data_IF_005620788465
#
_entry.id   IF_005620788465
#
_cell.length_a   1.000
_cell.length_b   1.000
_cell.length_c   1.000
_cell.angle_alpha   90.00
_cell.angle_beta   90.00
_cell.angle_gamma   90.00
#
_symmetry.space_group_name_H-M   'P 1'
#
loop_
_entity.id
_entity.type
_entity.pdbx_description
1 polymer ?
#
# COMPACT_ATOMS: atom_id res chain seq x y z
N UNK A 1 -4.24 16.89 -14.88
CA UNK A 1 -3.28 17.28 -15.16
C UNK A 1 -1.91 17.69 -15.03
N UNK A 2 -0.45 17.44 -15.05
CA UNK A 2 0.42 18.10 -14.34
C UNK A 2 0.94 19.23 -14.73
N UNK A 3 1.27 19.47 -16.15
CA UNK A 3 1.25 20.80 -16.51
C UNK A 3 0.86 22.27 -16.32
N UNK A 4 -0.75 22.07 -16.31
CA UNK A 4 -1.47 22.67 -16.18
C UNK A 4 -1.73 23.45 -14.81
N UNK A 5 -0.55 22.57 -13.85
CA UNK A 5 -0.82 22.88 -12.34
C UNK A 5 0.08 23.62 -12.32
N UNK A 6 1.35 23.19 -12.80
CA UNK A 6 2.56 24.11 -12.91
C UNK A 6 2.31 25.50 -13.32
N UNK A 7 1.50 25.91 -14.66
CA UNK A 7 1.21 27.24 -15.34
C UNK A 7 0.32 27.91 -14.26
N UNK A 8 -0.51 27.51 -13.43
CA UNK A 8 -0.96 28.01 -12.67
C UNK A 8 -0.24 28.42 -10.99
N UNK A 9 0.67 27.74 -10.81
CA UNK A 9 1.58 27.76 -10.04
C UNK A 9 2.83 28.49 -10.46
N UNK A 10 3.00 29.53 -11.47
CA UNK A 10 3.77 30.18 -11.98
C UNK A 10 4.51 30.11 -12.87
N UNK A 11 5.19 28.50 -13.10
CA UNK A 11 6.24 27.92 -14.22
C UNK A 11 5.72 28.62 -15.74
N UNK A 12 7.07 28.77 -16.02
CA UNK A 12 7.16 29.47 -17.32
C UNK A 12 6.67 29.12 -18.82
N UNK A 13 5.73 29.95 -19.63
CA UNK A 13 4.97 29.30 -20.55
C UNK A 13 6.21 29.22 -21.94
N UNK A 14 6.19 27.90 -22.64
CA UNK A 14 7.19 27.46 -23.72
C UNK A 14 6.30 28.18 -25.27
N UNK A 15 4.98 28.67 -24.73
CA UNK A 15 4.38 28.83 -26.09
C UNK A 15 3.50 30.09 -26.06
N UNK A 16 2.78 30.93 -26.89
CA UNK A 16 2.35 31.85 -26.64
C UNK A 16 0.88 31.92 -26.19
N UNK A 17 0.41 32.68 -25.39
CA UNK A 17 -0.87 32.32 -24.39
C UNK A 17 -2.16 32.80 -25.38
N UNK A 18 -2.88 32.22 -26.10
CA UNK A 18 -3.91 33.19 -26.90
C UNK A 18 -5.34 32.88 -26.49
N UNK A 19 -5.45 33.71 -25.36
CA UNK A 19 -6.29 33.65 -24.25
C UNK A 19 -6.90 32.67 -23.78
N UNK A 20 -5.83 31.22 -23.96
CA UNK A 20 -6.55 30.37 -23.56
C UNK A 20 -5.98 29.96 -22.28
N UNK A 21 -7.16 29.28 -21.66
CA UNK A 21 -7.26 28.49 -20.06
C UNK A 21 -5.78 27.73 -19.56
N UNK A 22 -5.19 27.97 -18.92
CA UNK A 22 -4.10 26.49 -18.83
C UNK A 22 -4.23 25.57 -18.71
N UNK A 23 -5.33 25.00 -19.00
CA UNK A 23 -5.54 23.83 -19.94
C UNK A 23 -5.10 23.35 -21.07
N UNK A 24 -5.76 24.49 -21.63
CA UNK A 24 -5.51 24.29 -23.06
C UNK A 24 -4.23 24.41 -23.33
N UNK A 25 -3.77 25.83 -22.93
CA UNK A 25 -2.21 25.95 -23.09
C UNK A 25 -1.08 24.99 -22.97
N UNK A 26 -1.82 24.12 -21.82
CA UNK A 26 -0.68 23.10 -21.51
C UNK A 26 -0.57 21.77 -22.56
N UNK A 27 -1.99 21.81 -22.90
CA UNK A 27 -2.31 20.68 -24.09
C UNK A 27 -1.78 21.38 -25.56
N UNK A 28 -1.19 22.46 -25.82
CA UNK A 28 -0.31 22.96 -26.98
C UNK A 28 0.81 23.00 -26.75
N UNK A 29 1.78 22.86 -25.52
CA UNK A 29 2.92 22.73 -25.33
C UNK A 29 3.34 21.29 -25.34
N UNK A 30 2.59 20.28 -24.78
CA UNK A 30 2.56 19.26 -25.26
C UNK A 30 2.01 18.63 -26.67
N UNK A 31 1.09 19.23 -27.46
CA UNK A 31 1.43 19.19 -29.03
C UNK A 31 2.46 18.90 -29.97
N UNK A 32 2.99 20.48 -29.17
CA UNK A 32 4.10 21.33 -29.99
C UNK A 32 5.62 20.56 -29.73
N UNK A 33 5.62 19.70 -29.03
CA UNK A 33 6.69 18.62 -28.28
C UNK A 33 7.78 19.92 -27.50
N UNK A 34 6.92 20.81 -26.76
CA UNK A 34 7.81 22.27 -26.39
C UNK A 34 8.40 21.80 -24.84
N UNK A 35 8.08 20.57 -24.02
CA UNK A 35 7.72 20.04 -22.94
C UNK A 35 8.19 18.83 -22.52
N UNK A 36 8.93 18.98 -21.72
CA UNK A 36 9.70 17.31 -21.84
C UNK A 36 8.54 16.23 -20.58
N UNK A 37 8.06 15.05 -21.27
CA UNK A 37 6.84 14.33 -21.19
C UNK A 37 7.49 13.29 -19.53
N UNK A 38 8.80 12.78 -19.95
CA UNK A 38 9.76 11.89 -19.02
C UNK A 38 9.67 12.35 -17.57
N UNK A 39 10.40 13.90 -17.66
CA UNK A 39 10.41 15.02 -16.28
C UNK A 39 8.78 15.32 -16.28
N UNK A 40 8.12 15.15 -16.56
CA UNK A 40 6.71 15.81 -16.19
C UNK A 40 6.07 14.83 -15.43
N UNK A 41 6.55 13.77 -16.06
CA UNK A 41 5.66 12.20 -15.29
C UNK A 41 6.72 11.78 -14.12
N UNK A 42 7.67 12.22 -14.39
CA UNK A 42 8.75 11.41 -12.85
C UNK A 42 8.09 12.58 -11.99
N UNK A 43 8.33 14.10 -11.83
CA UNK A 43 7.79 14.72 -10.86
C UNK A 43 6.65 14.19 -10.42
N UNK A 44 5.40 13.66 -11.41
CA UNK A 44 4.48 13.54 -11.07
C UNK A 44 4.37 12.89 -9.86
N UNK A 45 5.20 11.40 -10.51
CA UNK A 45 5.38 10.36 -9.66
C UNK A 45 5.96 10.88 -7.98
N UNK A 46 7.14 11.37 -8.11
CA UNK A 46 7.78 12.03 -7.08
C UNK A 46 7.41 12.46 -6.08
N UNK A 47 6.52 13.76 -6.91
CA UNK A 47 5.06 14.44 -5.60
C UNK A 47 4.00 13.80 -4.82
N UNK A 48 3.67 12.46 -5.46
CA UNK A 48 2.95 10.83 -5.33
C UNK A 48 3.59 10.36 -3.88
N UNK A 49 4.36 10.20 -4.23
CA UNK A 49 5.47 9.45 -3.25
C UNK A 49 5.49 9.90 -2.01
N UNK A 50 5.19 8.52 -0.76
CA UNK A 50 5.62 8.44 0.55
C UNK A 50 7.11 9.42 0.68
N UNK A 51 7.26 10.05 1.51
CA UNK A 51 8.81 10.18 1.78
C UNK A 51 8.93 10.04 3.22
N UNK A 52 9.45 8.64 3.18
CA UNK A 52 9.64 8.55 4.90
C UNK A 52 10.66 9.00 5.08
N UNK A 53 11.16 9.45 6.57
CA UNK A 53 12.21 10.23 6.72
C UNK A 53 13.08 8.60 7.36
N UNK A 54 14.55 7.55 7.59
CA UNK A 54 14.68 7.13 8.48
C UNK A 54 14.04 6.57 10.23
N UNK A 55 13.49 7.88 10.58
CA UNK A 55 13.28 8.17 12.05
C UNK A 55 11.38 7.31 12.08
N UNK A 56 11.53 7.29 10.65
CA UNK A 56 9.68 6.77 10.28
C UNK A 56 10.03 5.27 10.15
N UNK A 57 11.25 4.83 9.88
CA UNK A 57 11.67 3.16 9.80
C UNK A 57 12.10 2.74 10.92
N UNK A 58 11.08 2.10 11.18
CA UNK A 58 11.85 1.09 12.28
C UNK A 58 12.79 0.47 12.46
N UNK A 59 13.75 0.85 13.13
CA UNK A 59 15.33 0.63 13.57
C UNK A 59 15.16 -0.99 13.38
N UNK A 60 16.14 -1.41 13.10
CA UNK A 60 17.01 -3.14 12.97
C UNK A 60 16.64 -3.64 14.16
N UNK A 61 16.69 -3.34 15.37
CA UNK A 61 16.41 -3.72 16.70
C UNK A 61 14.70 -3.53 17.17
N UNK A 62 14.07 -2.82 16.22
CA UNK A 62 12.99 -2.66 16.48
C UNK A 62 12.39 -3.53 15.61
N UNK A 63 12.40 -4.31 15.04
CA UNK A 63 12.19 -5.29 13.66
C UNK A 63 12.08 -6.59 14.38
N UNK A 64 13.40 -6.74 14.82
CA UNK A 64 13.86 -7.67 15.65
C UNK A 64 13.38 -8.08 17.11
N UNK A 65 13.03 -6.63 17.85
CA UNK A 65 12.08 -7.11 18.85
C UNK A 65 10.61 -7.35 18.26
N UNK A 66 9.92 -7.46 17.82
CA UNK A 66 9.04 -7.17 17.11
C UNK A 66 8.84 -8.79 16.07
N UNK A 67 9.65 -9.03 16.23
CA UNK A 67 9.82 -10.79 15.28
C UNK A 67 10.03 -11.37 16.44
N UNK A 68 10.51 -11.21 17.69
CA UNK A 68 10.76 -11.98 18.79
C UNK A 68 9.25 -12.19 19.55
N UNK A 69 8.40 -10.90 19.56
CA UNK A 69 7.40 -10.90 20.24
C UNK A 69 6.06 -11.94 19.39
N UNK A 70 6.23 -11.95 18.21
CA UNK A 70 5.32 -12.78 17.02
C UNK A 70 5.64 -14.31 17.19
N UNK A 71 6.82 -14.41 17.25
CA UNK A 71 7.66 -15.71 17.16
C UNK A 71 6.66 -16.03 18.65
N UNK A 72 6.68 -15.42 19.88
CA UNK A 72 6.45 -15.63 21.07
C UNK A 72 4.80 -16.20 21.31
N UNK A 73 4.21 -14.83 20.24
CA UNK A 73 2.51 -15.49 20.53
C UNK A 73 2.44 -16.57 19.83
N UNK A 74 3.19 -16.66 18.73
CA UNK A 74 3.03 -18.03 17.46
C UNK A 74 3.12 -19.27 18.35
N UNK A 75 3.91 -19.16 19.41
CA UNK A 75 4.32 -20.91 20.20
C UNK A 75 3.02 -20.52 21.19
N UNK A 76 2.43 -19.56 21.85
CA UNK A 76 1.63 -19.14 22.73
C UNK A 76 0.08 -20.05 21.87
N UNK A 77 -0.48 -19.56 20.55
CA UNK A 77 -1.20 -20.45 19.98
C UNK A 77 -1.39 -21.47 19.82
N UNK A 78 0.31 -22.18 19.65
CA UNK A 78 0.38 -23.53 19.35
C UNK A 78 -0.07 -24.78 20.64
N UNK A 79 0.21 -23.84 21.68
CA UNK A 79 -0.01 -24.33 22.89
C UNK A 79 -1.26 -24.66 23.44
N UNK A 80 -2.26 -23.51 22.87
CA UNK A 80 -3.70 -23.29 22.89
C UNK A 80 -4.20 -24.54 22.01
N UNK A 81 -3.81 -24.54 20.80
CA UNK A 81 -4.12 -25.56 20.00
C UNK A 81 -4.27 -26.81 20.34
N UNK A 82 -2.90 -26.83 21.06
CA UNK A 82 -2.81 -28.66 20.93
C UNK A 82 -3.76 -28.89 22.25
N UNK A 83 -3.92 -28.15 23.44
CA UNK A 83 -4.71 -28.17 24.38
C UNK A 83 -6.24 -28.24 23.31
N UNK A 84 -6.85 -27.79 23.04
CA UNK A 84 -7.94 -28.12 21.99
C UNK A 84 -8.00 -29.13 21.39
N UNK A 85 -7.16 -29.68 20.98
CA UNK A 85 -7.08 -31.22 20.05
C UNK A 85 -6.78 -32.28 21.13
N UNK A 86 -5.82 -32.15 22.06
CA UNK A 86 -6.22 -32.89 23.42
C UNK A 86 -7.42 -32.78 24.15
N UNK A 87 -8.29 -32.01 24.60
CA UNK A 87 -9.43 -31.97 25.25
C UNK A 87 -10.49 -32.73 23.99
N UNK A 88 -10.42 -32.50 22.55
CA UNK A 88 -11.62 -33.18 21.93
C UNK A 88 -10.82 -34.63 21.77
N UNK A 89 -9.97 -35.25 21.70
CA UNK A 89 -9.73 -36.51 21.87
C UNK A 89 -9.79 -36.95 22.92
N UNK A 90 -10.01 -36.35 24.54
CA UNK A 90 -10.34 -37.04 25.52
C UNK A 90 -11.22 -37.10 26.09
N UNK A 91 -12.49 -36.68 24.77
CA UNK A 91 -13.71 -36.15 25.31
C UNK A 91 -14.70 -36.78 24.36
N UNK A 92 -14.99 -37.74 23.64
CA UNK A 92 -16.35 -37.94 22.93
C UNK A 92 -16.17 -39.41 22.31
N UNK A 93 -17.39 -40.14 23.42
CA UNK A 93 -17.99 -41.30 22.83
C UNK A 93 -18.40 -41.22 21.74
N UNK A 94 -18.04 -42.03 20.95
CA UNK A 94 -19.21 -42.30 19.76
C UNK A 94 -19.88 -43.73 20.31
N UNK A 95 -20.98 -43.23 20.91
CA UNK A 95 -22.13 -44.01 20.75
C UNK A 95 -22.98 -43.73 19.42
N UNK A 96 -22.68 -44.84 18.31
CA UNK A 96 -23.40 -45.03 17.21
C UNK A 96 -24.21 -45.31 16.95
N UNK A 97 -25.16 -44.09 16.59
CA UNK A 97 -26.83 -44.36 16.24
C UNK A 97 -27.05 -45.75 15.13
N UNK A 98 -27.40 -46.64 15.73
CA UNK A 98 -27.75 -47.70 15.39
C UNK A 98 -29.35 -47.53 15.13
N UNK A 99 -29.49 -47.28 13.56
CA UNK A 99 -31.31 -47.11 12.90
C UNK A 99 -31.42 -49.03 12.99
N UNK A 100 -32.65 -48.70 14.11
CA UNK A 100 -33.55 -49.72 13.96
C UNK A 100 -34.63 -49.60 13.54
N UNK A 101 -34.97 -50.73 12.21
CA UNK A 101 -36.04 -50.59 11.66
C UNK A 101 -37.65 -51.20 12.58
N UNK A 102 -38.67 -50.68 12.58
CA UNK A 102 -39.80 -50.94 12.84
C UNK A 102 -41.19 -50.50 12.23
#
# INVERSE_FOLDING_TARGET
AQRAKNISAGAALTVDRDRDKNPVVALREIAEDKVDLDDLRNTLVTGMQKNYKEEDIASETEIQAADAELAALTDEFAHLNDNEQAAAEAGFSEVTAETTEE
#
